data_IF_472731766662
#
_entry.id   IF_472731766662
#
_cell.length_a   1.000
_cell.length_b   1.000
_cell.length_c   1.000
_cell.angle_alpha   90.00
_cell.angle_beta   90.00
_cell.angle_gamma   90.00
#
_symmetry.space_group_name_H-M   'P 1'
#
loop_
_entity.id
_entity.type
_entity.pdbx_description
1 polymer ?
#
# COMPACT_ATOMS: atom_id res chain seq x y z
N UNK A 1 40.58 -34.87 -23.43
CA UNK A 1 39.06 -34.46 -23.67
C UNK A 1 38.13 -34.82 -22.55
N UNK A 2 38.09 -34.17 -21.09
CA UNK A 2 36.95 -34.23 -19.87
C UNK A 2 35.94 -33.48 -20.41
N UNK A 3 34.48 -34.34 -20.54
CA UNK A 3 33.69 -33.68 -20.27
C UNK A 3 33.20 -33.66 -18.70
N UNK A 4 32.68 -32.64 -18.39
CA UNK A 4 31.65 -31.78 -17.49
C UNK A 4 30.99 -33.15 -16.24
N UNK A 5 31.07 -32.99 -14.74
CA UNK A 5 29.81 -32.18 -14.17
C UNK A 5 30.06 -32.00 -12.78
N UNK A 6 29.43 -30.80 -12.71
CA UNK A 6 29.10 -30.41 -11.00
C UNK A 6 30.29 -29.89 -10.27
N UNK A 7 30.29 -28.65 -10.50
CA UNK A 7 30.76 -27.76 -9.43
C UNK A 7 30.52 -27.77 -8.26
N UNK A 8 30.99 -28.55 -6.77
CA UNK A 8 31.05 -28.55 -5.58
C UNK A 8 31.31 -26.93 -5.34
N UNK A 9 29.91 -25.92 -5.24
CA UNK A 9 30.50 -24.61 -4.22
C UNK A 9 30.10 -24.89 -2.95
N UNK A 10 30.77 -24.64 -2.21
CA UNK A 10 31.02 -24.15 -0.64
C UNK A 10 29.74 -23.17 -0.15
N UNK A 11 29.06 -23.89 0.44
CA UNK A 11 28.13 -22.84 1.03
C UNK A 11 28.46 -21.62 2.11
N UNK A 12 29.62 -20.78 1.82
CA UNK A 12 30.06 -19.31 2.28
C UNK A 12 30.64 -18.49 1.60
N UNK A 13 29.35 -18.06 0.88
CA UNK A 13 29.35 -16.51 -0.08
C UNK A 13 28.51 -16.50 -0.87
N UNK A 14 27.63 -15.47 -0.50
CA UNK A 14 27.00 -14.30 -1.82
C UNK A 14 25.29 -15.36 -1.93
N UNK A 15 24.88 -14.35 -1.27
CA UNK A 15 23.34 -14.06 -1.86
C UNK A 15 23.47 -12.89 -2.64
N UNK A 16 24.49 -12.80 -3.64
CA UNK A 16 23.71 -11.72 -4.66
C UNK A 16 23.54 -12.08 -6.00
N UNK A 17 22.80 -12.33 -6.05
CA UNK A 17 21.83 -12.58 -7.28
C UNK A 17 20.38 -12.67 -7.27
N UNK A 18 19.41 -11.26 -6.78
CA UNK A 18 18.62 -10.08 -7.69
C UNK A 18 18.45 -9.25 -7.81
N UNK A 19 19.66 -9.09 -8.89
CA UNK A 19 19.82 -8.46 -9.82
C UNK A 19 18.16 -8.06 -10.32
N UNK A 20 17.63 -7.40 -10.21
CA UNK A 20 16.24 -7.16 -10.52
C UNK A 20 15.16 -7.06 -9.70
N UNK A 21 15.06 -6.40 -8.77
CA UNK A 21 13.98 -6.16 -8.05
C UNK A 21 14.18 -4.51 -7.71
N UNK A 22 13.84 -3.82 -8.27
CA UNK A 22 13.14 -2.38 -8.39
C UNK A 22 12.11 -2.56 -7.26
N UNK A 23 12.04 -3.05 -5.88
CA UNK A 23 10.94 -2.82 -5.18
C UNK A 23 10.94 -1.16 -4.15
N UNK A 24 10.53 -0.50 -5.13
CA UNK A 24 10.00 0.66 -5.03
C UNK A 24 8.93 0.32 -3.80
N UNK A 25 9.05 0.00 -2.59
CA UNK A 25 7.97 0.16 -1.36
C UNK A 25 6.88 1.34 -2.05
N UNK A 26 5.84 0.89 -2.35
CA UNK A 26 4.79 1.95 -2.84
C UNK A 26 4.23 2.52 -1.18
N UNK A 27 5.67 3.22 -0.78
CA UNK A 27 4.48 4.25 0.56
C UNK A 27 3.59 4.77 -0.05
N UNK A 28 2.51 4.83 0.61
CA UNK A 28 0.96 6.01 0.16
C UNK A 28 1.15 6.54 1.39
N UNK A 29 1.05 7.77 1.31
CA UNK A 29 1.29 8.89 2.07
C UNK A 29 -0.72 9.00 2.82
N UNK A 30 -0.57 8.65 3.60
CA UNK A 30 -1.82 8.87 4.19
C UNK A 30 -2.15 10.10 5.06
N UNK A 31 -1.26 10.82 5.35
CA UNK A 31 -1.25 12.26 6.13
C UNK A 31 -2.78 13.20 5.38
N UNK A 32 -2.74 13.47 4.36
CA UNK A 32 -3.35 14.25 3.91
C UNK A 32 -4.40 13.66 4.55
N UNK A 33 -4.81 12.63 4.70
CA UNK A 33 -6.58 12.67 4.92
C UNK A 33 -6.57 12.57 6.54
N UNK A 34 -5.96 12.62 7.52
CA UNK A 34 -5.78 12.38 9.13
C UNK A 34 -6.74 13.72 9.20
N UNK A 35 -6.79 14.54 9.17
CA UNK A 35 -7.98 16.12 8.97
C UNK A 35 -9.49 15.65 8.73
N UNK A 36 -9.49 14.56 7.98
CA UNK A 36 -10.94 13.85 7.72
C UNK A 36 -11.08 12.51 8.28
N UNK A 37 -10.41 12.30 9.06
CA UNK A 37 -10.66 10.85 10.33
C UNK A 37 -9.98 9.42 9.80
N UNK A 38 -9.18 9.68 8.46
CA UNK A 38 -8.39 8.93 8.23
C UNK A 38 -7.78 8.53 9.33
N UNK A 39 -7.11 6.97 9.65
CA UNK A 39 -6.10 6.72 10.57
C UNK A 39 -5.67 5.48 10.30
N UNK A 40 -4.26 5.08 10.19
CA UNK A 40 -3.64 4.15 9.74
C UNK A 40 -3.16 3.04 11.03
N UNK A 41 -3.62 1.73 11.02
CA UNK A 41 -2.74 1.17 11.99
C UNK A 41 -2.46 -0.22 11.29
N UNK A 42 -1.10 0.04 11.39
CA UNK A 42 0.17 -1.25 11.01
C UNK A 42 0.27 -2.26 12.52
N UNK A 43 0.00 -3.58 11.94
CA UNK A 43 1.14 -4.59 12.99
C UNK A 43 2.41 -4.56 12.32
N UNK A 44 3.26 -4.69 13.45
CA UNK A 44 4.76 -5.08 13.43
C UNK A 44 5.00 -5.85 12.27
N UNK A 45 3.74 -7.18 12.38
CA UNK A 45 4.16 -8.49 11.15
C UNK A 45 3.43 -8.54 10.11
N UNK A 46 2.20 -7.79 9.87
CA UNK A 46 1.30 -7.18 9.02
C UNK A 46 2.30 -6.23 7.67
N UNK A 47 2.63 -6.51 6.82
CA UNK A 47 3.11 -6.04 5.86
C UNK A 47 2.06 -4.58 5.01
N UNK A 48 1.17 -4.82 5.39
CA UNK A 48 0.09 -3.70 4.83
C UNK A 48 -0.55 -3.30 5.96
N UNK A 49 -0.54 -1.88 6.07
CA UNK A 49 -1.57 -1.69 7.32
C UNK A 49 -3.22 -1.65 7.23
N UNK A 50 -3.90 -1.29 8.02
CA UNK A 50 -5.30 -1.43 7.92
C UNK A 50 -5.60 0.07 7.93
N UNK A 51 -6.47 0.78 7.01
CA UNK A 51 -7.51 2.08 7.22
C UNK A 51 -8.24 2.14 8.06
N UNK A 52 -8.97 2.81 8.56
CA UNK A 52 -10.19 3.16 9.74
C UNK A 52 -10.60 4.68 9.22
N UNK A 53 -12.14 4.40 9.08
CA UNK A 53 -12.43 6.10 8.59
C UNK A 53 -13.46 6.25 10.14
N UNK A 54 -12.70 7.76 11.13
CA UNK A 54 -13.86 7.54 12.61
C UNK A 54 -13.61 6.53 13.27
N UNK A 55 -12.93 5.69 13.61
CA UNK A 55 -12.66 4.51 14.38
C UNK A 55 -13.45 3.47 13.21
N UNK A 56 -14.10 3.19 12.46
CA UNK A 56 -14.84 1.96 11.65
C UNK A 56 -13.75 1.66 10.80
N UNK A 57 -13.48 0.39 10.47
CA UNK A 57 -12.74 -0.05 10.11
C UNK A 57 -13.42 -0.30 8.47
N UNK A 58 -12.22 0.03 7.70
CA UNK A 58 -12.13 0.82 6.28
C UNK A 58 -11.56 -0.91 5.42
N UNK A 59 -12.70 -1.44 4.58
CA UNK A 59 -12.17 -2.20 3.55
C UNK A 59 -11.60 -2.04 1.93
N UNK A 60 -11.94 -0.71 1.49
CA UNK A 60 -11.40 -0.10 0.61
C UNK A 60 -11.58 1.46 0.70
N UNK A 61 -10.59 1.87 0.69
CA UNK A 61 -9.98 3.55 0.47
C UNK A 61 -10.56 3.84 -0.74
N UNK A 62 -10.78 4.93 -1.83
CA UNK A 62 -10.82 5.63 -2.50
C UNK A 62 -10.24 6.46 -2.85
N UNK A 63 -9.13 6.88 -3.24
CA UNK A 63 -8.75 8.32 -3.56
C UNK A 63 -9.26 8.95 -5.41
N UNK A 64 -9.93 9.31 -5.53
CA UNK A 64 -10.56 10.23 -6.42
C UNK A 64 -10.42 11.94 -7.42
N UNK A 65 -9.43 11.60 -7.79
CA UNK A 65 -9.27 13.43 -8.06
C UNK A 65 -9.89 13.77 -9.45
N UNK A 66 -10.28 15.16 -9.23
CA UNK A 66 -10.97 15.76 -10.41
C UNK A 66 -10.04 15.78 -11.55
N UNK A 67 -8.90 15.54 -11.90
CA UNK A 67 -8.39 15.62 -12.98
C UNK A 67 -7.99 14.45 -13.48
N UNK A 68 -8.94 13.36 -13.13
CA UNK A 68 -8.93 11.57 -13.46
C UNK A 68 -7.69 11.20 -12.91
N UNK A 69 -7.42 11.28 -11.88
CA UNK A 69 -5.97 10.60 -11.29
C UNK A 69 -7.16 9.33 -10.03
N UNK A 70 -6.75 8.43 -10.19
CA UNK A 70 -7.36 7.78 -8.87
C UNK A 70 -6.40 6.25 -8.21
N UNK A 71 -5.98 6.80 -6.86
CA UNK A 71 -6.20 5.23 -6.44
C UNK A 71 -6.72 4.34 -5.69
N UNK A 72 -6.76 3.50 -5.51
CA UNK A 72 -7.55 2.44 -4.22
C UNK A 72 -6.53 1.46 -3.45
N UNK A 73 -6.87 1.74 -2.05
CA UNK A 73 -6.30 0.85 -1.33
C UNK A 73 -7.22 0.04 -0.65
N UNK A 74 -6.85 -1.25 -0.42
CA UNK A 74 -7.48 -2.65 0.26
C UNK A 74 -6.82 -2.74 1.93
N UNK A 75 -7.58 -2.55 2.46
CA UNK A 75 -6.97 -3.09 3.92
C UNK A 75 -7.06 -4.99 4.03
N UNK A 76 -6.65 -5.18 4.50
CA UNK A 76 -6.11 -6.91 4.51
C UNK A 76 -7.51 -7.57 5.53
N UNK A 77 -7.63 -6.85 6.59
CA UNK A 77 -8.86 -7.21 7.18
C UNK A 77 -10.38 -7.17 6.28
N UNK A 78 -11.02 -8.11 7.40
CA UNK A 78 -12.99 -7.80 6.79
C UNK A 78 -13.91 -7.00 7.43
N UNK A 79 -13.08 -5.87 6.86
CA UNK A 79 -14.21 -4.35 7.24
C UNK A 79 -15.34 -4.53 6.31
N UNK A 80 -15.91 -3.32 6.15
CA UNK A 80 -17.99 -3.64 5.62
C UNK A 80 -17.99 -2.33 5.01
N UNK A 81 -17.50 -1.11 5.71
CA UNK A 81 -17.23 -0.22 4.99
C UNK A 81 -16.22 0.38 3.72
N UNK A 82 -16.58 0.82 3.14
CA UNK A 82 -15.84 1.64 1.53
C UNK A 82 -15.68 3.21 1.91
N UNK A 83 -14.81 3.43 1.43
CA UNK A 83 -14.76 5.15 1.81
C UNK A 83 -14.40 6.02 0.59
N UNK A 84 -14.45 7.16 -0.04
CA UNK A 84 -14.01 8.01 -1.17
C UNK A 84 -13.76 9.38 -0.48
N UNK A 85 -12.76 9.78 -1.52
CA UNK A 85 -12.42 11.32 -0.97
C UNK A 85 -13.05 12.31 -1.55
N UNK A 86 -13.79 13.65 -0.77
CA UNK A 86 -14.40 14.20 -1.45
C UNK A 86 -13.56 15.87 -1.57
N UNK A 87 -13.48 16.21 -3.24
CA UNK A 87 -12.84 17.06 -3.80
C UNK A 87 -13.58 18.34 -4.21
N UNK A 88 -13.35 19.68 -4.01
CA UNK A 88 -14.29 20.71 -4.64
C UNK A 88 -13.43 20.69 -5.75
N UNK A 89 -14.44 21.82 -6.88
CA UNK A 89 -14.00 22.45 -8.01
C UNK A 89 -12.70 22.63 -8.36
N UNK A 90 -11.62 23.27 -7.10
CA UNK A 90 -10.39 23.68 -7.57
C UNK A 90 -9.27 22.49 -7.33
N UNK A 91 -9.98 21.17 -6.74
CA UNK A 91 -9.09 20.01 -6.64
C UNK A 91 -8.47 20.07 -4.65
N UNK A 92 -8.93 20.64 -4.17
CA UNK A 92 -8.70 20.96 -2.74
C UNK A 92 -9.44 19.33 -1.88
N UNK A 93 -8.98 19.14 -1.48
CA UNK A 93 -9.21 17.73 -0.80
C UNK A 93 -10.16 18.48 0.52
N UNK A 94 -11.73 18.09 0.80
CA UNK A 94 -12.08 18.81 1.58
C UNK A 94 -13.13 17.72 2.24
N UNK A 95 -12.94 16.36 2.20
CA UNK A 95 -13.80 15.46 2.73
C UNK A 95 -12.86 14.06 2.52
N UNK A 96 -13.94 12.72 3.44
CA UNK A 96 -13.95 11.32 3.14
C UNK A 96 -15.67 11.65 3.19
N UNK A 97 -15.96 10.29 2.41
CA UNK A 97 -17.41 9.93 3.27
C UNK A 97 -17.56 8.44 2.66
N UNK A 98 -19.00 7.79 3.47
CA UNK A 98 -18.61 6.31 3.15
C UNK A 98 -19.62 6.26 2.19
N UNK A 99 -19.80 5.27 1.75
CA UNK A 99 -20.59 4.77 0.23
C UNK A 99 -21.67 4.19 0.24
#
# INVERSE_FOLDING_TARGET
>A
MDWDTGFEQNDTDLIETADDADSTEFIIDFAPYADYGITIIGTVCSLLPNVYYQGEFVKIFFDGKNNGDYFMYQSWGVGDIFVETVYDEDGNLIGVEKM
#
